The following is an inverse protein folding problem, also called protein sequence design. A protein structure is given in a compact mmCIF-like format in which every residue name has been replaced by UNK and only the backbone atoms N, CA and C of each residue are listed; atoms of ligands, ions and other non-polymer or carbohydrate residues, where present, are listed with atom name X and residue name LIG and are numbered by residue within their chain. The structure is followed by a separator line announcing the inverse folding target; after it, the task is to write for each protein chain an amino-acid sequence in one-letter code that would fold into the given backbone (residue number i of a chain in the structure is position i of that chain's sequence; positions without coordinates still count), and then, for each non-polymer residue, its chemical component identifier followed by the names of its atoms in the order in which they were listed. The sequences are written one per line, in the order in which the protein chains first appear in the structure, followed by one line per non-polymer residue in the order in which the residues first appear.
data_IF_090524910964
#
_entry.id   IF_090524910964
#
_cell.length_a   1.000
_cell.length_b   1.000
_cell.length_c   1.000
_cell.angle_alpha   90.00
_cell.angle_beta   90.00
_cell.angle_gamma   90.00
#
_symmetry.space_group_name_H-M   'P 1'
#
loop_
_entity.id
_entity.type
_entity.pdbx_description
1 polymer ?
#
# COMPACT_ATOMS: atom_id res chain seq x y z
N UNK A 1 -13.74 -7.58 5.48
CA UNK A 1 -13.34 -8.84 4.37
C UNK A 1 -13.33 -8.22 3.29
N UNK A 2 -13.93 -7.64 1.99
CA UNK A 2 -13.75 -7.78 0.56
C UNK A 2 -12.80 -6.70 0.34
N UNK A 3 -12.43 -5.92 1.06
CA UNK A 3 -11.25 -4.92 0.83
C UNK A 3 -10.07 -5.51 0.98
N UNK A 4 -9.74 -6.34 1.66
CA UNK A 4 -8.53 -7.10 2.31
C UNK A 4 -8.25 -8.21 0.73
N UNK A 5 -9.33 -8.94 0.51
CA UNK A 5 -9.37 -9.64 -0.79
C UNK A 5 -8.56 -8.75 -1.98
N UNK A 6 -9.45 -7.82 -2.13
CA UNK A 6 -8.94 -6.87 -3.51
C UNK A 6 -7.41 -6.45 -3.54
N UNK A 7 -7.42 -6.14 -1.96
CA UNK A 7 -5.48 -5.77 -1.70
C UNK A 7 -4.65 -6.54 -2.27
N UNK A 8 -5.19 -7.80 -1.74
CA UNK A 8 -4.39 -9.33 -2.15
C UNK A 8 -4.50 -9.71 -3.36
N UNK A 9 -5.38 -9.18 -4.43
CA UNK A 9 -5.48 -10.07 -5.56
C UNK A 9 -4.94 -8.86 -7.12
N UNK A 10 -5.10 -7.50 -6.50
CA UNK A 10 -5.02 -6.29 -7.65
C UNK A 10 -3.51 -6.33 -8.09
N UNK A 11 -3.07 -5.66 -9.52
CA UNK A 11 -2.05 -5.27 -9.57
C UNK A 11 -1.39 -3.96 -9.41
N UNK A 12 -2.62 -2.85 -9.19
CA UNK A 12 -2.44 -1.21 -8.34
C UNK A 12 -4.05 -0.83 -7.56
N UNK A 13 -2.96 -0.46 -6.56
CA UNK A 13 -3.80 0.51 -5.35
C UNK A 13 -3.80 1.80 -5.45
N UNK A 14 -4.98 2.49 -5.74
CA UNK A 14 -4.64 4.46 -5.78
C UNK A 14 -5.54 5.02 -4.47
N UNK A 15 -5.07 6.15 -4.43
CA UNK A 15 -6.11 6.71 -2.92
C UNK A 15 -6.16 7.68 -3.71
N UNK A 16 -7.30 8.65 -3.29
CA UNK A 16 -7.86 10.27 -3.16
C UNK A 16 -8.69 10.34 -2.01
N UNK A 17 -8.00 10.46 -0.98
CA UNK A 17 -8.98 10.58 0.43
C UNK A 17 -8.89 11.38 1.08
N UNK A 18 -7.85 12.14 0.95
CA UNK A 18 -6.93 13.15 1.54
C UNK A 18 -5.73 13.04 2.42
N UNK A 19 -4.91 13.97 2.55
CA UNK A 19 -3.56 13.66 3.45
C UNK A 19 -3.81 12.98 5.04
N UNK A 20 -4.48 13.70 5.41
CA UNK A 20 -4.87 13.66 7.22
C UNK A 20 -5.58 11.87 7.24
N UNK A 21 -6.23 11.49 6.00
CA UNK A 21 -6.46 10.37 6.03
C UNK A 21 -5.88 8.93 5.82
N UNK A 22 -4.44 9.48 5.12
CA UNK A 22 -3.92 8.16 4.62
C UNK A 22 -3.18 7.60 5.83
N UNK A 23 -3.09 8.27 6.67
CA UNK A 23 -2.40 7.17 7.96
C UNK A 23 -3.57 6.47 8.50
N UNK A 24 -4.68 6.51 8.34
CA UNK A 24 -6.09 5.77 8.68
C UNK A 24 -6.25 4.69 7.90
N UNK A 25 -5.68 4.84 6.71
CA UNK A 25 -5.94 3.58 5.63
C UNK A 25 -4.87 2.72 5.44
N UNK A 26 -4.02 3.24 5.95
CA UNK A 26 -2.32 2.55 6.20
C UNK A 26 -2.30 0.84 6.28
N UNK A 27 -3.48 0.73 7.59
CA UNK A 27 -3.82 -0.74 8.36
C UNK A 27 -4.02 -1.42 7.05
N UNK A 28 -5.01 -0.83 6.67
CA UNK A 28 -6.06 -1.63 5.54
C UNK A 28 -5.24 -2.21 4.69
N UNK A 29 -4.09 -1.75 4.07
CA UNK A 29 -3.01 -1.66 2.90
C UNK A 29 -2.44 -3.11 3.71
N UNK A 30 -1.56 -2.47 4.93
CA UNK A 30 -0.67 -3.44 6.00
C UNK A 30 -1.54 -4.71 5.67
N UNK A 31 -2.92 -5.20 6.38
CA UNK A 31 -3.55 -6.49 6.28
C UNK A 31 -3.62 -6.94 4.49
N UNK A 32 -4.08 -6.30 4.01
CA UNK A 32 -4.24 -6.63 2.59
C UNK A 32 -2.63 -7.29 1.75
N UNK A 33 -1.72 -6.47 2.36
CA UNK A 33 -0.14 -6.89 1.94
C UNK A 33 0.05 -8.30 2.94
N UNK A 34 -0.34 -8.48 4.07
CA UNK A 34 -0.14 -9.40 4.61
C UNK A 34 -0.86 -10.50 3.81
N UNK A 35 -2.10 -10.65 3.45
CA UNK A 35 -2.62 -11.51 2.71
C UNK A 35 -2.30 -12.00 1.53
N UNK A 36 -1.87 -11.09 0.63
CA UNK A 36 -1.17 -10.86 -0.66
C UNK A 36 0.07 -12.18 -0.12
N UNK A 37 0.96 -11.73 0.41
CA UNK A 37 1.98 -12.55 1.00
C UNK A 37 1.34 -14.27 1.21
N UNK A 38 0.86 -14.11 2.17
CA UNK A 38 -0.14 -15.15 2.97
C UNK A 38 -0.44 -16.37 1.53
N UNK A 39 -1.03 -15.34 0.51
CA UNK A 39 -1.61 -16.68 -0.96
C UNK A 39 0.11 -17.01 -1.72
N UNK A 40 0.64 -16.22 -1.33
CA UNK A 40 2.01 -16.90 -2.07
C UNK A 40 2.15 -15.44 -3.44
N UNK A 41 1.42 -14.62 -3.88
CA UNK A 41 1.07 -13.31 -4.71
C UNK A 41 2.61 -12.79 -5.41
N UNK A 42 3.41 -13.43 -5.90
CA UNK A 42 4.28 -12.35 -5.98
C UNK A 42 4.55 -11.59 -7.22
N UNK A 43 3.10 -11.35 -8.03
CA UNK A 43 2.79 -10.70 -9.45
C UNK A 43 3.15 -9.24 -8.52
N UNK A 44 3.85 -8.03 -9.05
CA UNK A 44 4.08 -6.70 -8.87
C UNK A 44 2.42 -5.92 -8.30
N UNK A 45 2.96 -5.28 -7.29
CA UNK A 45 1.82 -4.50 -6.75
C UNK A 45 2.35 -3.15 -6.83
N UNK A 46 1.80 -2.24 -7.51
CA UNK A 46 1.92 -0.89 -7.52
C UNK A 46 0.99 0.15 -6.57
N UNK A 47 1.24 0.56 -5.65
CA UNK A 47 0.82 1.69 -4.71
C UNK A 47 1.01 3.23 -5.65
N UNK A 48 -0.30 3.75 -5.16
CA UNK A 48 0.01 5.46 -5.94
C UNK A 48 -0.89 6.18 -4.78
N UNK A 49 -0.81 7.01 -4.31
CA UNK A 49 -1.62 7.94 -3.28
C UNK A 49 -1.31 9.24 -4.34
N UNK A 50 -2.36 9.40 -4.74
CA UNK A 50 -3.19 10.50 -5.90
C UNK A 50 -3.55 11.87 -4.91
N UNK A 51 -2.88 11.99 -4.33
CA UNK A 51 -3.55 13.19 -3.24
C UNK A 51 -2.84 14.66 -3.13
N UNK A 52 -3.12 15.66 -3.36
CA UNK A 52 -2.84 16.80 -3.08
C UNK A 52 -1.78 17.24 -2.43
N UNK A 53 -0.65 16.22 -2.12
CA UNK A 53 0.75 16.26 -1.75
C UNK A 53 1.72 15.87 -2.22
N UNK A 54 3.01 16.79 -1.66
CA UNK A 54 4.41 16.21 -2.47
C UNK A 54 4.80 14.72 -1.61
N UNK A 55 5.52 13.91 -2.23
CA UNK A 55 5.19 12.65 -2.07
C UNK A 55 4.17 11.67 -1.37
N UNK A 56 3.04 12.12 -1.78
CA UNK A 56 1.78 11.36 -1.05
C UNK A 56 2.20 9.85 -0.72
N UNK A 57 2.74 9.27 -1.83
CA UNK A 57 3.10 7.59 -1.65
C UNK A 57 4.17 7.30 -0.96
N UNK A 58 5.04 7.83 -0.74
CA UNK A 58 6.16 7.70 0.17
C UNK A 58 5.68 8.21 1.68
N UNK A 59 4.77 9.09 1.90
CA UNK A 59 4.31 8.92 3.41
C UNK A 59 3.51 8.18 3.66
N UNK A 60 2.55 7.27 2.62
CA UNK A 60 1.64 6.71 3.02
C UNK A 60 2.37 5.28 3.12
N UNK A 61 3.63 4.88 2.36
CA UNK A 61 4.40 3.37 2.79
C UNK A 61 5.05 3.85 4.46
N UNK A 62 5.45 4.99 4.92
CA UNK A 62 5.97 5.27 6.41
C UNK A 62 4.75 4.48 6.65
N UNK A 63 3.64 4.52 7.08
CA UNK A 63 2.73 4.22 7.70
C UNK A 63 1.98 2.83 7.73
N UNK A 64 2.21 2.13 6.35
CA UNK A 64 1.71 0.82 6.07
C UNK A 64 3.37 0.20 6.22
N UNK A 65 4.59 0.29 6.03
CA UNK A 65 5.23 -0.67 6.98
C UNK A 65 5.62 -0.81 8.49
N UNK A 66 5.00 0.87 8.85
CA UNK A 66 5.26 0.55 10.40
C UNK A 66 4.32 -0.65 11.01
N UNK A 67 3.19 -1.21 10.14
CA UNK A 67 2.41 -1.67 10.47
C UNK A 67 2.21 -3.13 10.25
N UNK A 68 3.48 -3.08 9.59
CA UNK A 68 3.97 -4.53 8.97
C UNK A 68 5.01 -5.62 10.14
N UNK A 69 5.03 -7.26 10.08
CA UNK A 69 5.89 -7.54 10.32
C UNK A 69 7.45 -7.44 9.66
N UNK A 70 8.36 -7.82 10.23
CA UNK A 70 9.64 -7.54 9.22
C UNK A 70 10.05 -8.80 8.32
N UNK A 71 9.45 -9.79 8.43
CA UNK A 71 9.20 -10.57 7.24
C UNK A 71 8.36 -10.27 6.16
N UNK A 72 7.46 -9.77 6.36
CA UNK A 72 6.50 -8.88 5.10
C UNK A 72 7.14 -7.72 4.53
N UNK A 73 8.02 -7.09 5.30
CA UNK A 73 8.27 -6.17 5.31
C UNK A 73 9.30 -6.27 3.82
N UNK A 74 10.38 -7.26 4.39
CA UNK A 74 11.24 -7.74 3.63
C UNK A 74 10.71 -8.30 2.10
N UNK A 75 9.30 -8.99 1.90
CA UNK A 75 8.73 -9.32 0.75
C UNK A 75 8.07 -7.99 -0.04
N UNK A 76 7.32 -6.88 1.09
CA UNK A 76 6.90 -5.95 0.15
C UNK A 76 8.06 -5.37 -0.67
N UNK A 77 9.36 -4.98 0.08
CA UNK A 77 10.28 -4.43 -0.48
C UNK A 77 11.10 -5.04 -1.72
N UNK A 78 10.40 -6.51 -2.40
CA UNK A 78 11.04 -6.93 -3.47
C UNK A 78 9.50 -6.09 -4.25
N UNK A 79 8.35 -6.90 -4.26
CA UNK A 79 7.26 -6.86 -4.38
C UNK A 79 6.12 -5.67 -5.33
N UNK A 80 6.48 -4.69 -3.99
CA UNK A 80 5.55 -3.43 -4.35
C UNK A 80 6.31 -2.46 -4.57
N UNK A 81 5.59 -1.63 -5.07
CA UNK A 81 6.19 -0.21 -5.39
C UNK A 81 5.35 1.08 -4.66
N UNK A 82 6.07 1.83 -4.41
CA UNK A 82 5.47 3.00 -3.87
C UNK A 82 5.32 4.19 -5.05
N UNK A 83 4.98 4.15 -4.96
CA UNK A 83 5.17 5.30 -6.81
C UNK A 83 4.55 6.77 -6.56
N UNK A 84 5.33 7.30 -5.91
CA UNK A 84 4.92 8.63 -5.97
C UNK A 84 4.06 9.61 -7.34
N UNK A 85 3.07 10.39 -7.00
CA UNK A 85 2.44 11.21 -7.94
C UNK A 85 2.69 12.22 -7.93
N UNK A 86 2.36 13.35 -9.21
CA UNK A 86 1.96 14.56 -8.70
C UNK A 86 0.45 14.42 -9.80
N UNK A 87 -0.18 15.19 -9.50
CA UNK A 87 -1.72 15.20 -9.99
C UNK A 87 -2.58 16.79 -10.01
N UNK A 88 -3.02 17.21 -11.01
CA UNK A 88 -3.79 18.90 -11.51
C UNK A 88 -5.43 18.17 -11.78
#
# INVERSE_FOLDING_TARGET
PQRLELIAGVDLVTTAVGPQILAKIAGAIAQGLVKRHANGNTSPLNIIACENMVRGTSQLKQHVLAQLPEDVQAWVAQHVGFVDSAVD
#
